data_IF_369429652679
#
_entry.id   IF_369429652679
#
_cell.length_a   1.000
_cell.length_b   1.000
_cell.length_c   1.000
_cell.angle_alpha   90.00
_cell.angle_beta   90.00
_cell.angle_gamma   90.00
#
_symmetry.space_group_name_H-M   'P 1'
#
loop_
_entity.id
_entity.type
_entity.pdbx_description
1 polymer ?
#
# COMPACT_ATOMS: atom_id res chain seq x y z
N UNK A 1 -22.28 6.26 6.45
CA UNK A 1 -21.41 4.65 6.12
C UNK A 1 -19.99 5.35 5.68
N UNK A 2 -19.11 5.38 6.25
CA UNK A 2 -17.19 5.44 4.94
C UNK A 2 -17.73 5.72 4.05
N UNK A 3 -16.93 6.36 3.28
CA UNK A 3 -16.22 6.81 2.26
C UNK A 3 -15.00 7.02 1.79
N UNK A 4 -13.65 5.76 1.16
CA UNK A 4 -12.75 5.74 0.98
C UNK A 4 -12.97 6.21 -0.57
N UNK A 5 -12.47 7.86 -0.58
CA UNK A 5 -11.85 7.92 -2.29
C UNK A 5 -11.01 7.74 -2.62
N UNK A 6 -10.18 6.94 -3.40
CA UNK A 6 -9.17 6.01 -3.57
C UNK A 6 -9.08 5.51 -5.34
N UNK A 7 -7.87 4.55 -5.79
CA UNK A 7 -7.12 4.90 -6.70
C UNK A 7 -6.64 3.40 -6.60
N UNK A 8 -7.23 2.28 -7.40
CA UNK A 8 -6.85 0.86 -7.16
C UNK A 8 -5.35 0.61 -7.03
N UNK A 9 -4.30 1.08 -8.12
CA UNK A 9 -3.49 0.79 -7.96
C UNK A 9 -2.69 1.48 -7.03
N UNK A 10 -2.79 2.60 -5.92
CA UNK A 10 -2.30 3.11 -5.50
C UNK A 10 -1.94 2.83 -4.33
N UNK A 11 -0.16 2.29 -3.63
CA UNK A 11 -0.16 1.59 -2.48
C UNK A 11 -1.21 2.08 -1.05
N UNK A 12 -0.83 3.56 -1.26
CA UNK A 12 -1.21 4.49 -0.15
C UNK A 12 -2.54 3.76 0.36
N UNK A 13 -3.63 4.06 -0.99
CA UNK A 13 -5.01 3.51 -0.84
C UNK A 13 -5.38 2.09 -0.59
N UNK A 14 -4.31 1.54 -1.21
CA UNK A 14 -4.41 -0.45 -1.00
C UNK A 14 -4.52 -0.35 0.68
N UNK A 15 -2.89 0.37 1.13
CA UNK A 15 -2.84 0.33 3.01
C UNK A 15 -4.00 0.55 3.63
N UNK A 16 -4.95 1.66 3.10
CA UNK A 16 -5.92 2.18 3.89
C UNK A 16 -7.34 1.17 3.77
N UNK A 17 -7.28 0.68 2.69
CA UNK A 17 -8.30 -0.77 2.74
C UNK A 17 -8.27 -1.63 3.59
N UNK A 18 -6.48 -2.04 3.50
CA UNK A 18 -6.27 -3.16 4.24
C UNK A 18 -6.45 -2.96 5.71
N UNK A 19 -6.28 -1.59 6.36
CA UNK A 19 -6.15 -1.29 7.78
C UNK A 19 -7.82 -1.27 7.58
N UNK A 20 -8.82 -0.49 7.31
CA UNK A 20 -10.07 -1.07 7.31
C UNK A 20 -10.63 -2.04 7.35
N UNK A 21 -10.50 -3.12 6.32
CA UNK A 21 -10.98 -4.46 6.19
C UNK A 21 -10.16 -5.45 7.39
N UNK A 22 -8.88 -4.85 8.01
CA UNK A 22 -8.46 -5.55 9.03
C UNK A 22 -9.11 -5.27 10.68
N UNK A 23 -9.41 -4.10 10.62
CA UNK A 23 -10.31 -3.70 11.72
C UNK A 23 -11.93 -3.82 11.61
N UNK A 24 -12.60 -4.29 10.77
CA UNK A 24 -13.40 -4.97 10.16
C UNK A 24 -14.18 -3.63 10.15
N UNK A 25 -13.81 -2.24 10.01
CA UNK A 25 -14.97 -0.96 9.60
C UNK A 25 -15.42 -0.99 8.04
N UNK A 26 -16.80 -0.92 8.62
CA UNK A 26 -17.38 -1.02 6.67
C UNK A 26 -17.04 0.29 6.21
N UNK A 27 -17.08 0.73 5.05
CA UNK A 27 -17.21 1.47 3.74
C UNK A 27 -17.44 1.29 2.34
N UNK A 28 -17.07 2.20 1.75
CA UNK A 28 -17.83 2.46 0.58
C UNK A 28 -16.65 3.11 -0.17
N UNK A 29 -16.18 2.38 -1.54
CA UNK A 29 -15.23 2.77 -2.38
C UNK A 29 -15.74 4.23 -3.49
N UNK A 30 -14.89 5.18 -3.52
CA UNK A 30 -15.27 6.13 -4.41
C UNK A 30 -14.12 5.82 -5.28
N UNK A 31 -13.99 5.47 -6.81
CA UNK A 31 -12.74 5.74 -7.37
C UNK A 31 -12.28 7.40 -7.75
N UNK A 32 -11.38 7.46 -7.32
CA UNK A 32 -10.60 9.38 -7.52
C UNK A 32 -9.72 8.76 -8.36
N UNK A 33 -9.18 9.73 -9.57
CA UNK A 33 -7.93 10.01 -10.37
C UNK A 33 -7.45 10.84 -10.45
N UNK A 34 -6.50 11.11 -9.41
CA UNK A 34 -5.83 12.34 -9.09
C UNK A 34 -5.19 13.11 -10.16
N UNK A 35 -5.23 12.65 -11.35
CA UNK A 35 -4.39 13.22 -12.46
C UNK A 35 -5.57 14.19 -13.42
N UNK A 36 -7.29 14.06 -12.71
CA UNK A 36 -8.09 14.47 -13.50
C UNK A 36 -8.17 16.30 -12.57
N UNK A 37 -7.97 16.04 -11.30
CA UNK A 37 -7.79 16.96 -10.52
C UNK A 37 -8.81 18.16 -10.76
N UNK A 38 -10.16 17.17 -10.71
CA UNK A 38 -11.46 17.63 -10.34
C UNK A 38 -11.62 18.71 -8.67
N UNK A 39 -12.66 19.80 -9.39
CA UNK A 39 -12.71 20.54 -8.55
C UNK A 39 -13.80 20.28 -6.90
N UNK A 40 -14.22 19.82 -6.98
CA UNK A 40 -14.99 18.72 -5.74
C UNK A 40 -14.65 18.10 -5.00
N UNK A 41 -13.26 17.07 -5.87
CA UNK A 41 -12.48 16.28 -4.91
C UNK A 41 -11.32 17.12 -4.34
N UNK A 42 -10.71 18.41 -5.08
CA UNK A 42 -9.88 19.27 -4.41
C UNK A 42 -10.44 19.98 -3.17
N UNK A 43 -11.61 20.71 -2.97
CA UNK A 43 -12.30 20.86 -2.33
C UNK A 43 -12.01 20.11 -0.95
N UNK A 44 -12.53 18.73 -0.85
CA UNK A 44 -12.06 17.75 -0.04
C UNK A 44 -10.83 17.88 0.17
N UNK A 45 -9.43 17.79 -0.45
CA UNK A 45 -8.16 17.35 -0.07
C UNK A 45 -7.32 18.28 -1.31
N UNK A 46 -7.13 19.39 -0.51
CA UNK A 46 -6.31 20.51 -1.62
C UNK A 46 -5.02 20.15 -2.19
N UNK A 47 -4.31 18.89 -1.49
CA UNK A 47 -3.30 18.06 -2.07
C UNK A 47 -3.71 17.46 -3.26
N UNK A 48 -5.02 16.93 -3.70
CA UNK A 48 -5.33 16.20 -4.81
C UNK A 48 -4.70 14.87 -5.01
N UNK A 49 -4.24 14.17 -3.76
CA UNK A 49 -3.53 13.16 -3.78
C UNK A 49 -4.76 11.80 -2.89
N UNK A 50 -4.85 10.39 -3.19
CA UNK A 50 -5.64 9.82 -2.70
C UNK A 50 -4.33 8.54 -1.88
N UNK A 51 -5.46 7.69 -0.33
CA UNK A 51 -6.73 8.29 -0.14
C UNK A 51 -6.98 9.33 0.52
N UNK A 52 -8.45 9.88 0.59
CA UNK A 52 -8.93 10.77 1.94
C UNK A 52 -10.36 9.94 2.17
N UNK A 53 -10.26 9.91 3.71
CA UNK A 53 -11.41 8.95 3.86
C UNK A 53 -12.67 10.30 4.40
N UNK A 54 -13.99 10.27 4.10
CA UNK A 54 -14.52 10.47 4.67
C UNK A 54 -15.42 9.71 5.65
N UNK A 55 -15.78 10.09 7.04
CA UNK A 55 -16.44 9.84 8.40
C UNK A 55 -17.53 9.37 8.28
N UNK A 56 -18.51 8.66 8.85
CA UNK A 56 -19.97 8.53 9.11
C UNK A 56 -20.63 10.17 9.59
N UNK A 57 -19.54 10.75 10.50
CA UNK A 57 -20.50 12.20 10.87
C UNK A 57 -19.72 13.31 9.93
N UNK A 58 -19.36 12.53 9.16
CA UNK A 58 -19.23 14.27 7.91
C UNK A 58 -17.13 14.12 7.92
N UNK A 59 -16.39 13.58 9.10
CA UNK A 59 -15.23 14.16 9.51
C UNK A 59 -14.16 14.01 7.86
N UNK A 60 -13.53 14.54 7.86
CA UNK A 60 -12.63 14.72 6.15
C UNK A 60 -11.52 14.41 7.09
N UNK A 61 -10.77 13.41 6.48
CA UNK A 61 -9.17 12.95 6.43
C UNK A 61 -8.77 12.79 5.56
N UNK A 62 -7.88 13.40 4.94
CA UNK A 62 -6.90 13.19 4.17
C UNK A 62 -5.64 12.64 4.22
N UNK A 63 -4.72 12.05 3.57
CA UNK A 63 -3.74 11.37 3.60
C UNK A 63 -3.59 10.17 4.37
N UNK A 64 -2.72 9.19 4.06
CA UNK A 64 -3.01 8.02 4.15
C UNK A 64 -2.36 7.58 5.76
N UNK A 65 -0.89 8.09 6.05
CA UNK A 65 -0.49 8.15 7.59
C UNK A 65 -1.64 8.72 8.54
N UNK A 66 -1.77 9.87 8.26
CA UNK A 66 -2.83 10.24 9.21
C UNK A 66 -4.31 9.90 9.54
N UNK A 67 -4.82 9.18 7.92
CA UNK A 67 -5.83 8.25 8.04
C UNK A 67 -5.55 6.85 9.22
N UNK A 68 -4.26 6.19 8.71
CA UNK A 68 -4.18 5.05 9.24
C UNK A 68 -3.99 5.37 11.13
N UNK A 69 -3.10 6.60 11.33
CA UNK A 69 -3.35 7.21 12.90
C UNK A 69 -4.58 7.46 13.62
N UNK A 70 -5.12 8.01 12.52
CA UNK A 70 -6.37 8.12 13.12
C UNK A 70 -7.65 7.27 13.10
N UNK A 71 -7.78 5.63 12.73
CA UNK A 71 -8.33 5.29 12.80
C UNK A 71 -7.87 3.83 13.77
N UNK A 72 -6.05 4.05 14.08
CA UNK A 72 -6.13 3.26 15.30
C UNK A 72 -6.30 3.56 16.78
N UNK A 73 -6.63 5.13 16.77
CA UNK A 73 -7.08 5.87 18.19
C UNK A 73 -8.37 5.64 17.59
N UNK A 74 -8.95 5.95 16.92
CA UNK A 74 -10.45 6.34 17.24
C UNK A 74 -11.52 4.83 17.21
N UNK A 75 -10.35 3.53 16.51
CA UNK A 75 -11.01 2.19 17.17
C UNK A 75 -9.74 1.31 17.35
N UNK A 76 -9.48 1.14 18.77
CA UNK A 76 -8.44 0.78 19.36
C UNK A 76 -8.49 -0.70 19.83
N UNK A 77 -9.57 -1.32 19.10
CA UNK A 77 -9.77 -2.50 19.50
C UNK A 77 -8.89 -3.38 18.94
N UNK A 78 -8.41 -3.06 17.89
CA UNK A 78 -7.72 -3.76 16.87
C UNK A 78 -6.42 -2.71 16.68
N UNK A 79 -5.53 -2.81 17.81
CA UNK A 79 -4.19 -1.33 17.50
C UNK A 79 -3.21 -2.31 16.90
N UNK A 80 -2.63 -1.20 15.13
CA UNK A 80 -1.91 -1.80 15.00
C UNK A 80 -0.65 -0.80 14.61
N UNK A 81 -0.87 0.13 15.87
CA UNK A 81 0.43 0.61 16.16
C UNK A 81 1.60 0.03 16.72
N UNK A 82 1.11 -0.63 17.80
CA UNK A 82 1.84 -1.57 18.78
C UNK A 82 1.29 -0.89 20.47
N UNK A 83 1.89 -1.58 21.69
CA UNK A 83 1.39 -1.29 22.52
C UNK A 83 2.57 -0.31 23.59
N UNK A 84 3.66 -0.77 23.49
CA UNK A 84 4.72 0.06 24.24
C UNK A 84 5.06 1.28 23.31
N UNK A 85 6.33 2.17 23.86
CA UNK A 85 6.81 3.32 23.24
C UNK A 85 7.72 2.65 22.34
N UNK A 86 8.75 1.43 22.57
CA UNK A 86 9.62 0.84 21.53
C UNK A 86 8.63 -0.14 20.20
N UNK A 87 7.76 -0.45 20.87
CA UNK A 87 6.75 -1.21 19.62
C UNK A 87 6.45 0.37 18.82
N UNK A 88 5.62 0.95 19.37
CA UNK A 88 5.27 2.35 18.02
C UNK A 88 6.48 3.21 17.49
N UNK A 89 7.73 2.95 18.04
CA UNK A 89 8.66 3.45 17.39
C UNK A 89 8.90 2.93 16.35
N UNK A 90 9.16 1.48 15.95
CA UNK A 90 9.46 0.48 15.30
C UNK A 90 8.49 0.13 14.21
N UNK A 91 7.26 0.19 14.14
CA UNK A 91 6.21 0.65 13.51
C UNK A 91 6.17 2.03 12.99
N UNK A 92 6.46 3.08 13.25
CA UNK A 92 6.07 4.28 12.63
C UNK A 92 8.24 4.48 11.56
N UNK A 93 8.71 3.85 11.80
CA UNK A 93 10.24 4.00 11.41
C UNK A 93 9.92 3.18 10.30
N UNK A 94 9.71 1.50 9.70
CA UNK A 94 9.07 0.47 9.39
C UNK A 94 8.16 1.93 8.40
N UNK A 95 6.99 2.33 8.78
CA UNK A 95 5.87 2.45 7.73
C UNK A 95 6.54 3.83 7.28
N UNK A 96 7.01 4.58 7.95
CA UNK A 96 7.89 5.81 7.01
C UNK A 96 9.03 5.05 6.17
N UNK A 97 9.45 3.64 6.67
CA UNK A 97 10.41 3.28 5.20
C UNK A 97 9.70 2.99 3.91
N UNK A 98 8.63 2.41 4.11
CA UNK A 98 8.25 1.64 2.89
C UNK A 98 6.92 2.82 2.71
N UNK A 99 6.45 4.01 2.78
CA UNK A 99 5.83 5.08 2.57
C UNK A 99 6.62 5.79 1.86
N UNK A 100 7.67 6.09 2.84
CA UNK A 100 8.66 7.35 2.18
C UNK A 100 9.67 6.78 1.20
N UNK A 101 10.74 6.02 1.49
CA UNK A 101 12.14 5.32 0.69
C UNK A 101 12.00 4.50 -0.04
N UNK A 102 10.91 3.47 0.49
CA UNK A 102 10.98 2.18 -0.51
C UNK A 102 9.86 3.25 -1.77
N UNK A 103 8.91 3.98 -1.79
CA UNK A 103 8.09 4.85 -2.28
C UNK A 103 8.75 5.33 -3.44
N UNK A 104 9.82 6.22 -2.78
CA UNK A 104 10.56 7.11 -3.85
C UNK A 104 11.46 6.35 -4.57
N UNK A 105 12.76 5.31 -4.18
CA UNK A 105 13.41 4.75 -4.57
C UNK A 105 12.45 3.61 -5.88
N UNK A 106 11.39 3.01 -5.37
CA UNK A 106 10.80 2.11 -6.09
C UNK A 106 9.65 2.44 -6.71
N UNK A 107 8.82 2.30 -5.80
CA UNK A 107 7.09 2.23 -6.54
C UNK A 107 7.14 3.89 -7.61
N UNK A 108 7.58 4.87 -6.88
CA UNK A 108 7.66 5.87 -8.02
C UNK A 108 8.25 5.49 -9.53
N UNK A 109 9.61 4.95 -9.49
CA UNK A 109 10.27 4.82 -10.30
C UNK A 109 9.23 3.82 -11.37
N UNK A 110 9.10 2.69 -10.63
CA UNK A 110 8.23 1.45 -11.62
C UNK A 110 6.87 1.54 -11.82
N UNK A 111 6.13 2.00 -11.08
CA UNK A 111 4.74 2.29 -10.79
C UNK A 111 4.75 3.15 -11.74
N UNK A 112 4.97 4.61 -11.06
CA UNK A 112 4.64 6.01 -11.92
C UNK A 112 5.18 5.61 -13.64
N UNK A 113 6.15 4.99 -14.05
CA UNK A 113 7.18 5.24 -14.85
C UNK A 113 6.03 4.00 -15.97
N UNK A 114 5.82 3.12 -16.02
CA UNK A 114 4.92 1.95 -16.73
C UNK A 114 3.91 2.49 -16.38
N UNK A 115 2.84 2.36 -15.25
CA UNK A 115 1.46 2.82 -14.88
C UNK A 115 0.91 3.38 -15.40
N UNK A 116 1.46 4.48 -14.38
CA UNK A 116 0.37 6.20 -14.39
C UNK A 116 0.90 6.94 -15.28
N UNK A 117 2.10 6.99 -15.61
CA UNK A 117 2.07 7.75 -17.10
C UNK A 117 1.25 7.41 -18.43
N UNK A 118 1.04 5.82 -18.53
CA UNK A 118 0.31 5.55 -19.42
C UNK A 118 -1.60 5.72 -19.17
N UNK A 119 -1.84 5.48 -17.60
CA UNK A 119 -3.27 5.98 -17.11
C UNK A 119 -3.38 7.24 -17.44
N UNK A 120 -2.90 8.05 -17.59
CA UNK A 120 -2.56 9.85 -17.29
C UNK A 120 -2.10 10.48 -18.77
N UNK A 121 -1.90 9.48 -19.50
CA UNK A 121 -1.57 10.24 -21.30
C UNK A 121 -0.63 10.84 -21.12
N UNK A 122 0.70 10.58 -20.18
CA UNK A 122 1.54 11.40 -20.05
C UNK A 122 3.37 10.79 -20.46
N UNK A 123 2.61 10.42 -21.74
CA UNK A 123 4.11 9.97 -22.34
C UNK A 123 4.71 8.30 -22.55
N UNK A 124 6.17 8.56 -22.51
CA UNK A 124 6.70 7.10 -22.14
C UNK A 124 7.71 6.77 -21.09
N UNK A 125 7.27 5.37 -20.53
CA UNK A 125 8.56 5.07 -19.38
C UNK A 125 9.77 5.57 -19.47
N UNK A 126 10.71 6.37 -18.85
CA UNK A 126 11.84 6.50 -18.95
C UNK A 126 12.57 5.33 -18.16
N UNK A 127 13.54 4.71 -19.48
CA UNK A 127 14.23 3.64 -19.13
C UNK A 127 15.88 4.03 -18.18
N UNK A 128 15.90 5.14 -17.97
CA UNK A 128 16.90 5.10 -16.69
C UNK A 128 16.31 5.46 -15.00
N UNK A 129 15.23 5.44 -15.26
CA UNK A 129 14.48 5.39 -13.87
C UNK A 129 14.03 3.83 -13.69
N UNK A 130 13.39 3.21 -14.59
CA UNK A 130 13.14 2.29 -14.47
C UNK A 130 14.23 1.09 -14.34
N UNK A 131 15.74 1.55 -14.68
CA UNK A 131 17.20 0.56 -14.17
C UNK A 131 17.20 0.78 -12.95
N UNK A 132 16.94 2.05 -12.36
CA UNK A 132 17.21 2.58 -10.92
C UNK A 132 15.92 1.94 -10.32
N UNK A 133 15.22 2.00 -10.61
CA UNK A 133 14.03 1.37 -9.89
C UNK A 133 14.07 -0.31 -9.45
N UNK A 134 14.47 -0.77 -10.63
CA UNK A 134 14.55 -2.27 -10.41
C UNK A 134 16.01 -3.03 -9.32
N UNK A 135 16.79 -1.78 -9.66
CA UNK A 135 18.09 -2.17 -8.63
C UNK A 135 17.99 -1.58 -7.36
N UNK A 136 17.21 -1.05 -7.11
CA UNK A 136 16.83 -0.06 -5.84
C UNK A 136 15.72 -1.45 -5.33
N UNK A 137 14.61 -1.76 -6.10
CA UNK A 137 13.88 -3.12 -5.60
C UNK A 137 14.61 -4.32 -4.94
N UNK A 138 15.75 -4.72 -5.84
CA UNK A 138 16.48 -5.72 -4.95
C UNK A 138 16.69 -5.56 -3.95
N UNK A 139 17.32 -4.21 -3.27
CA UNK A 139 18.03 -3.81 -2.44
C UNK A 139 16.79 -4.29 -1.16
N UNK A 140 15.69 -3.47 -1.41
CA UNK A 140 14.66 -3.27 -0.37
C UNK A 140 13.71 -4.99 -0.33
N UNK A 141 14.31 -5.82 -1.66
CA UNK A 141 13.64 -7.38 -1.67
C UNK A 141 14.47 -7.91 -0.29
N UNK A 142 15.96 -7.73 -0.19
CA UNK A 142 16.97 -8.43 0.75
C UNK A 142 16.37 -7.73 2.38
N UNK A 143 16.12 -6.37 2.31
CA UNK A 143 16.08 -6.19 3.69
C UNK A 143 14.54 -6.44 4.32
N UNK A 144 13.70 -6.36 3.44
CA UNK A 144 12.21 -7.01 3.24
C UNK A 144 12.70 -8.67 4.35
N UNK A 145 13.55 -9.52 3.38
CA UNK A 145 13.91 -10.41 3.95
C UNK A 145 14.36 -11.06 4.96
N UNK A 146 15.50 -9.97 5.20
CA UNK A 146 16.19 -10.33 6.44
C UNK A 146 15.02 -9.75 8.06
N UNK A 147 13.95 -8.40 7.26
CA UNK A 147 13.22 -8.40 8.47
C UNK A 147 12.03 -9.93 8.81
N UNK A 148 11.81 -10.27 7.49
CA UNK A 148 10.95 -11.40 7.74
C UNK A 148 11.78 -12.57 8.37
N UNK A 149 12.81 -12.81 8.08
CA UNK A 149 13.66 -14.22 8.60
C UNK A 149 13.64 -13.91 10.30
N UNK A 150 14.18 -12.64 10.53
CA UNK A 150 14.11 -12.20 12.13
C UNK A 150 13.08 -12.37 12.72
N UNK A 151 12.09 -11.57 12.08
CA UNK A 151 10.45 -11.06 12.56
C UNK A 151 9.17 -12.46 12.31
N UNK A 152 8.69 -12.56 13.57
CA UNK A 152 7.26 -13.04 12.89
C UNK A 152 6.47 -12.08 11.74
N UNK A 153 6.10 -10.82 11.94
CA UNK A 153 5.92 -9.79 11.32
C UNK A 153 6.99 -8.39 10.86
N UNK A 154 7.11 -7.53 10.77
CA UNK A 154 7.77 -6.88 10.12
C UNK A 154 8.68 -5.76 11.05
N UNK A 155 7.45 -5.23 12.32
CA UNK A 155 7.87 -4.47 13.71
C UNK A 155 7.92 -5.40 14.45
N UNK A 156 7.34 -6.99 14.87
CA UNK A 156 7.99 -7.16 15.95
C UNK A 156 7.12 -8.99 16.14
N UNK A 157 6.77 -9.08 17.17
CA UNK A 157 5.54 -10.70 16.91
C UNK A 157 3.73 -9.78 16.83
N UNK A 158 3.42 -9.09 16.58
CA UNK A 158 2.70 -8.88 16.16
C UNK A 158 2.07 -8.17 14.72
N UNK A 159 1.56 -8.30 13.62
CA UNK A 159 1.04 -7.47 12.69
C UNK A 159 0.97 -5.98 13.26
N UNK A 160 1.19 -5.39 12.31
CA UNK A 160 1.60 -3.37 12.26
C UNK A 160 1.09 -2.75 11.15
N UNK A 161 0.72 -1.68 11.42
CA UNK A 161 0.81 -0.86 10.20
C UNK A 161 1.94 -0.50 9.07
N UNK A 162 3.24 -1.07 9.85
CA UNK A 162 4.38 -1.80 9.05
C UNK A 162 4.03 -3.14 7.58
N UNK A 163 3.14 -3.72 8.17
CA UNK A 163 3.00 -5.18 7.19
C UNK A 163 2.26 -3.87 6.45
N UNK A 164 1.24 -3.29 7.05
CA UNK A 164 0.20 -2.86 5.60
C UNK A 164 0.66 -2.09 4.87
N UNK A 165 1.84 -1.14 5.40
CA UNK A 165 2.80 -0.33 4.03
C UNK A 165 3.19 -1.30 3.32
N UNK A 166 4.03 -2.14 3.23
CA UNK A 166 4.65 -2.98 3.14
C UNK A 166 3.86 -3.73 2.33
N UNK A 167 2.81 -4.77 2.72
CA UNK A 167 2.00 -5.72 1.91
C UNK A 167 1.24 -4.67 0.86
N UNK A 168 1.33 -3.22 1.17
CA UNK A 168 0.42 -2.03 0.41
C UNK A 168 1.31 -1.61 -1.17
N UNK A 169 2.86 -1.50 -1.20
CA UNK A 169 3.48 -1.66 -2.06
C UNK A 169 3.65 -2.16 -2.81
N UNK A 170 4.26 -3.48 -2.16
CA UNK A 170 4.70 -4.32 -2.95
C UNK A 170 3.26 -5.22 -3.88
N UNK A 171 1.97 -5.18 -3.30
CA UNK A 171 0.80 -5.86 -3.72
C UNK A 171 0.26 -5.21 -5.03
N UNK A 172 1.00 -3.77 -5.33
CA UNK A 172 0.47 -2.63 -6.12
C UNK A 172 1.67 -2.94 -7.29
N UNK A 173 3.12 -3.20 -6.88
CA UNK A 173 3.96 -3.63 -8.06
C UNK A 173 3.69 -4.98 -7.90
N UNK A 174 3.32 -6.09 -7.92
CA UNK A 174 2.92 -7.48 -8.06
C UNK A 174 1.91 -7.33 -9.12
N UNK A 175 0.75 -6.51 -8.46
CA UNK A 175 -0.33 -6.59 -10.05
C UNK A 175 0.36 -6.26 -11.05
N UNK A 176 1.17 -5.45 -11.35
CA UNK A 176 1.79 -4.52 -12.37
C UNK A 176 2.89 -5.32 -13.13
N UNK A 177 3.03 -6.65 -11.92
CA UNK A 177 4.40 -7.70 -12.78
C UNK A 177 5.57 -7.58 -12.53
N UNK A 178 5.98 -6.47 -11.39
CA UNK A 178 7.55 -5.94 -10.89
C UNK A 178 8.29 -6.35 -10.26
N UNK A 179 7.62 -7.10 -9.69
CA UNK A 179 8.34 -8.08 -8.27
C UNK A 179 9.06 -9.65 -8.62
N UNK A 180 10.27 -9.94 -8.97
CA UNK A 180 10.57 -11.15 -9.22
C UNK A 180 11.15 -11.59 -7.85
N UNK A 181 9.63 -12.54 -7.01
CA UNK A 181 10.07 -13.10 -5.87
C UNK A 181 10.67 -14.44 -5.72
N UNK A 182 11.65 -14.55 -6.85
CA UNK A 182 13.09 -15.47 -6.76
C UNK A 182 13.90 -14.95 -6.04
N UNK A 183 14.11 -14.13 -6.15
CA UNK A 183 15.37 -13.24 -5.51
C UNK A 183 15.19 -13.24 -3.95
N UNK A 184 14.38 -13.23 -3.55
CA UNK A 184 14.34 -13.68 -1.60
C UNK A 184 12.46 -14.19 -1.39
N UNK A 185 13.26 -15.67 -0.80
CA UNK A 185 12.06 -17.13 -0.18
C UNK A 185 11.96 -15.99 0.96
N UNK A 186 12.27 -15.47 1.76
CA UNK A 186 11.40 -14.95 3.51
C UNK A 186 10.64 -14.19 3.06
N UNK A 187 10.91 -13.13 1.86
CA UNK A 187 9.92 -12.06 1.54
C UNK A 187 8.63 -12.42 0.95
N UNK A 188 8.74 -13.36 0.10
CA UNK A 188 8.16 -14.35 -1.03
C UNK A 188 7.01 -14.65 -0.09
N UNK A 189 7.72 -15.44 1.17
CA UNK A 189 6.52 -16.19 2.48
C UNK A 189 5.98 -15.17 3.31
N UNK A 190 6.51 -13.95 3.29
CA UNK A 190 6.23 -13.27 4.11
C UNK A 190 4.77 -12.64 3.77
N UNK A 191 5.01 -11.89 2.47
CA UNK A 191 3.79 -11.13 1.43
C UNK A 191 3.10 -12.75 1.20
N UNK A 192 3.28 -13.93 1.08
CA UNK A 192 2.33 -15.33 0.78
C UNK A 192 1.24 -15.12 2.01
N UNK A 193 1.95 -15.10 2.99
CA UNK A 193 0.92 -14.72 4.56
C UNK A 193 -0.11 -13.79 4.65
N UNK A 194 0.69 -12.15 3.72
CA UNK A 194 -0.33 -11.36 4.08
C UNK A 194 -1.25 -11.33 2.52
N UNK A 195 -1.06 -11.81 1.81
CA UNK A 195 -2.04 -11.73 1.04
C UNK A 195 -3.61 -13.08 1.28
N UNK A 196 -2.96 -14.00 1.77
CA UNK A 196 -3.73 -15.16 2.83
C UNK A 196 -4.68 -14.74 3.78
N UNK A 197 -4.68 -13.26 4.23
CA UNK A 197 -5.46 -12.58 5.51
C UNK A 197 -6.36 -12.14 4.15
N UNK A 198 -7.68 -12.16 5.57
CA UNK A 198 -9.40 -12.13 4.82
C UNK A 198 -9.28 -10.59 4.28
N UNK A 199 -8.59 -9.42 5.06
CA UNK A 199 -8.52 -8.05 5.04
C UNK A 199 -7.47 -7.62 3.22
N UNK A 200 -6.68 -8.63 2.86
CA UNK A 200 -6.18 -8.82 1.93
C UNK A 200 -6.97 -9.33 0.23
N UNK A 201 -8.24 -9.64 0.30
CA UNK A 201 -9.04 -10.71 -0.36
C UNK A 201 -9.38 -9.70 -1.38
N UNK A 202 -10.21 -8.10 -0.87
CA UNK A 202 -10.50 -7.49 -1.61
C UNK A 202 -9.82 -6.42 -2.65
N UNK A 203 -8.13 -6.72 -2.13
CA UNK A 203 -7.09 -6.21 -3.10
C UNK A 203 -7.06 -7.18 -4.49
N UNK A 204 -7.20 -8.47 -4.28
CA UNK A 204 -6.80 -9.78 -5.11
C UNK A 204 -7.68 -9.80 -6.19
N UNK A 205 -8.94 -9.14 -5.48
CA UNK A 205 -10.32 -8.93 -6.89
C UNK A 205 -10.54 -7.85 -7.55
N UNK A 206 -9.32 -6.60 -7.28
CA UNK A 206 -9.29 -5.08 -8.03
C UNK A 206 -9.10 -5.81 -9.60
N UNK A 207 -9.50 -4.91 -10.36
CA UNK A 207 -9.54 -4.99 -11.96
C UNK A 207 -9.20 -3.46 -12.66
N UNK A 208 -8.18 -3.36 -13.18
CA UNK A 208 -7.72 -2.07 -13.66
C UNK A 208 -7.77 -2.05 -15.38
N UNK A 209 -8.74 -1.47 -16.00
CA UNK A 209 -9.02 -1.67 -17.79
C UNK A 209 -7.64 -1.21 -18.29
N UNK A 210 -7.78 -2.44 -19.27
CA UNK A 210 -5.91 -2.48 -19.91
C UNK A 210 -4.96 -2.88 -19.11
N UNK A 211 -5.55 -3.33 -18.10
CA UNK A 211 -3.96 -4.14 -16.93
C UNK A 211 -4.52 -5.60 -16.42
N UNK A 212 -4.14 -6.58 -17.33
CA UNK A 212 -3.81 -7.33 -16.41
C UNK A 212 -3.01 -8.24 -15.32
N UNK A 213 -3.18 -8.40 -14.03
CA UNK A 213 -2.03 -8.66 -13.25
C UNK A 213 -1.62 -10.09 -13.72
N UNK A 214 0.22 -10.53 -13.31
CA UNK A 214 0.02 -11.92 -13.62
C UNK A 214 -0.62 -12.51 -13.13
N UNK A 215 -0.48 -14.19 -13.29
CA UNK A 215 -1.55 -15.27 -12.47
C UNK A 215 -0.83 -15.38 -11.11
N UNK A 216 0.24 -15.44 -11.07
CA UNK A 216 0.47 -15.65 -9.47
C UNK A 216 0.39 -14.63 -8.50
N UNK A 217 -0.59 -13.37 -8.50
CA UNK A 217 -0.94 -12.41 -8.53
C UNK A 217 -2.32 -12.94 -7.09
N UNK A 218 -2.96 -13.40 -8.28
CA UNK A 218 -4.21 -13.87 -7.24
C UNK A 218 -4.03 -15.37 -6.50
N UNK A 219 -2.68 -16.27 -7.05
CA UNK A 219 -2.71 -17.40 -6.09
C UNK A 219 -1.91 -17.10 -4.64
N UNK A 220 -2.12 -17.45 -4.11
CA UNK A 220 -2.23 -17.17 -2.41
C UNK A 220 -0.64 -17.93 -2.14
N UNK A 221 -0.34 -19.31 -2.66
CA UNK A 221 0.64 -20.09 -2.31
C UNK A 221 1.92 -19.98 -3.63
N UNK A 222 1.91 -19.03 -4.19
CA UNK A 222 3.02 -18.52 -5.51
C UNK A 222 4.28 -18.54 -5.29
#
# INVERSE_FOLDING_TARGET
>A
MRILYHHPICPYSRKIRLVLAEKRLAFDLRLEKPWERRAEYLALNPAGTVPTLIEDNGLVVPDSGVIAEYLDEAYPDTSLMGRTLAERVEVRRLTAWFDGRFAADVTRMLLEEKLLKRLAGRGQPDASLLRAGYASLREHLRYLGWLAETRKFLAGSTISLADFAASAHFSALDFAGEVDWSLSAPAREWYARMKSRPSFRALLADRIPGITPPAHYVDLDF
#
